data_IF_894404571542
#
_entry.id   IF_894404571542
#
_cell.length_a   1.000
_cell.length_b   1.000
_cell.length_c   1.000
_cell.angle_alpha   90.00
_cell.angle_beta   90.00
_cell.angle_gamma   90.00
#
_symmetry.space_group_name_H-M   'P 1'
#
loop_
_entity.id
_entity.type
_entity.pdbx_description
1 polymer ?
#
# COMPACT_ATOMS: atom_id res chain seq x y z
N UNK A 1 -37.00 -0.66 23.53
CA UNK A 1 -35.87 0.61 23.02
C UNK A 1 -34.59 0.46 22.16
N UNK A 2 -33.90 -0.60 22.95
CA UNK A 2 -32.47 -1.10 22.66
C UNK A 2 -32.50 -2.11 21.29
N UNK A 3 -33.53 -3.29 21.17
CA UNK A 3 -33.10 -4.08 20.73
C UNK A 3 -33.41 -3.48 19.04
N UNK A 4 -34.09 -3.12 18.58
CA UNK A 4 -34.04 -2.13 17.41
C UNK A 4 -33.02 -1.98 16.80
N UNK A 5 -31.78 -1.85 17.77
CA UNK A 5 -30.53 -1.79 17.23
C UNK A 5 -29.30 -1.85 17.32
N UNK A 6 -29.80 -4.16 17.36
CA UNK A 6 -29.01 -4.56 17.38
C UNK A 6 -28.83 -4.87 15.76
N UNK A 7 -27.46 -5.10 15.46
CA UNK A 7 -27.22 -5.40 14.02
C UNK A 7 -27.86 -6.90 13.67
N UNK A 8 -27.88 -7.73 14.46
CA UNK A 8 -28.68 -8.75 14.44
C UNK A 8 -29.56 -9.02 15.65
N UNK A 9 -30.09 -9.88 15.65
CA UNK A 9 -31.49 -10.68 16.23
C UNK A 9 -30.59 -11.36 17.36
N UNK A 10 -29.50 -11.91 17.65
CA UNK A 10 -28.71 -12.90 18.22
C UNK A 10 -27.11 -11.95 18.48
N UNK A 11 -27.23 -11.07 18.02
CA UNK A 11 -25.96 -9.89 18.27
C UNK A 11 -26.38 -8.84 20.04
N UNK A 12 -25.35 -9.89 21.23
CA UNK A 12 -25.87 -9.20 22.42
C UNK A 12 -24.53 -8.23 22.99
N UNK A 13 -23.06 -8.87 22.25
CA UNK A 13 -22.27 -7.90 22.47
C UNK A 13 -20.73 -8.59 21.48
N UNK A 14 -19.84 -8.03 21.35
CA UNK A 14 -18.47 -8.61 20.80
C UNK A 14 -18.12 -9.27 21.97
N UNK A 15 -17.76 -11.11 21.25
CA UNK A 15 -16.76 -11.30 21.69
C UNK A 15 -15.33 -10.80 21.83
N UNK A 16 -14.78 -11.11 22.95
CA UNK A 16 -13.28 -9.94 22.99
C UNK A 16 -12.25 -11.01 21.96
N UNK A 17 -12.46 -12.57 21.99
CA UNK A 17 -11.28 -13.25 21.30
C UNK A 17 -12.25 -13.10 19.73
N UNK A 18 -12.68 -12.89 19.44
CA UNK A 18 -12.86 -12.83 17.69
C UNK A 18 -12.61 -10.92 17.51
N UNK A 19 -12.39 -9.96 18.34
CA UNK A 19 -12.21 -8.84 17.89
C UNK A 19 -10.32 -8.84 17.74
N UNK A 20 -10.02 -8.27 16.85
CA UNK A 20 -8.63 -8.22 16.33
C UNK A 20 -8.48 -7.15 17.75
N UNK A 21 -6.81 -7.89 17.62
CA UNK A 21 -6.02 -7.05 18.58
C UNK A 21 -5.03 -5.64 17.63
N UNK A 22 -4.95 -4.99 18.62
CA UNK A 22 -4.41 -3.59 17.82
C UNK A 22 -3.09 -3.99 17.34
N UNK A 23 -2.39 -5.07 17.98
CA UNK A 23 -1.08 -6.13 17.13
C UNK A 23 -1.46 -6.40 15.56
N UNK A 24 -2.67 -7.02 15.33
CA UNK A 24 -3.22 -7.59 14.47
C UNK A 24 -3.29 -6.41 13.10
N UNK A 25 -4.03 -5.20 13.71
CA UNK A 25 -4.27 -4.46 12.50
C UNK A 25 -2.42 -3.76 12.15
N UNK A 26 -1.76 -3.86 12.98
CA UNK A 26 -0.56 -3.31 12.70
C UNK A 26 0.46 -4.64 11.71
N UNK A 27 0.54 -5.52 12.36
CA UNK A 27 0.72 -6.28 11.36
C UNK A 27 -0.03 -6.80 9.77
N UNK A 28 -0.92 -6.55 9.90
CA UNK A 28 -1.59 -6.00 8.46
C UNK A 28 -0.78 -4.92 7.78
N UNK A 29 -0.87 -3.57 8.13
CA UNK A 29 -0.21 -2.42 7.89
C UNK A 29 0.88 -2.73 7.59
N UNK A 30 2.04 -3.49 8.54
CA UNK A 30 3.09 -3.87 7.49
C UNK A 30 3.03 -4.88 6.59
N UNK A 31 2.03 -5.76 6.81
CA UNK A 31 2.25 -6.55 5.07
C UNK A 31 1.55 -5.32 3.70
N UNK A 32 1.03 -4.72 4.05
CA UNK A 32 0.65 -3.67 2.97
C UNK A 32 2.20 -2.50 2.63
N UNK A 33 2.49 -2.08 3.74
CA UNK A 33 4.12 -1.32 3.76
C UNK A 33 5.05 -2.39 2.80
N UNK A 34 5.38 -3.65 3.19
CA UNK A 34 6.51 -4.15 2.60
C UNK A 34 5.84 -4.52 1.23
N UNK A 35 4.66 -5.18 0.87
CA UNK A 35 4.41 -5.28 -0.65
C UNK A 35 4.27 -4.19 -1.52
N UNK A 36 3.89 -3.56 -0.89
CA UNK A 36 4.19 -2.15 -1.31
C UNK A 36 5.75 -1.38 -1.69
N UNK A 37 6.83 -1.18 -0.80
CA UNK A 37 8.30 -1.17 -0.92
C UNK A 37 8.82 -2.33 -2.06
N UNK A 38 8.27 -3.28 -2.33
CA UNK A 38 8.57 -4.11 -2.88
C UNK A 38 8.31 -3.93 -4.53
N UNK A 39 6.74 -3.67 -4.71
CA UNK A 39 6.19 -2.76 -5.86
C UNK A 39 6.52 -1.71 -6.09
N UNK A 40 7.06 -0.43 -5.75
CA UNK A 40 8.03 0.64 -5.88
C UNK A 40 9.89 0.25 -6.27
N UNK A 41 10.44 -0.54 -5.37
CA UNK A 41 11.45 -0.83 -5.92
C UNK A 41 11.67 -2.13 -7.00
N UNK A 42 10.80 -2.54 -7.63
CA UNK A 42 10.72 -3.40 -8.95
C UNK A 42 10.50 -2.35 -10.16
N UNK A 43 9.97 -0.90 -10.00
CA UNK A 43 9.50 -0.25 -10.69
C UNK A 43 10.86 1.00 -10.25
N UNK A 44 11.40 1.34 -9.58
CA UNK A 44 12.47 2.03 -9.70
C UNK A 44 13.73 1.81 -10.84
N UNK A 45 13.97 2.93 -11.73
CA UNK A 45 15.26 2.69 -12.87
C UNK A 45 16.33 3.82 -12.15
N UNK A 46 17.43 3.73 -12.89
CA UNK A 46 18.42 4.71 -12.87
C UNK A 46 18.21 5.63 -14.46
N UNK A 47 18.09 6.79 -14.28
CA UNK A 47 18.07 7.21 -15.32
C UNK A 47 19.20 8.92 -15.45
N UNK A 48 20.14 8.65 -16.15
CA UNK A 48 21.14 10.22 -15.98
C UNK A 48 21.69 10.11 -14.70
N UNK A 49 22.30 8.78 -13.78
CA UNK A 49 22.65 8.54 -12.46
C UNK A 49 21.73 8.96 -11.50
N UNK A 50 20.69 9.02 -11.60
CA UNK A 50 19.51 9.32 -10.48
C UNK A 50 18.30 8.25 -10.82
N UNK A 51 17.71 8.05 -9.42
CA UNK A 51 16.94 7.40 -8.98
C UNK A 51 15.12 7.87 -9.50
N UNK A 52 14.47 7.22 -10.36
CA UNK A 52 12.82 7.83 -10.42
C UNK A 52 12.11 6.69 -10.64
N UNK A 53 10.88 6.53 -9.39
CA UNK A 53 10.13 5.47 -9.98
C UNK A 53 9.54 5.56 -11.33
N UNK A 54 9.11 4.72 -11.83
CA UNK A 54 8.07 4.75 -13.07
C UNK A 54 6.90 4.62 -13.09
N UNK A 55 6.06 5.27 -13.06
CA UNK A 55 4.47 4.87 -12.85
C UNK A 55 3.80 4.92 -14.28
N UNK A 56 2.72 4.43 -14.43
CA UNK A 56 1.86 4.83 -15.80
C UNK A 56 1.22 6.15 -15.68
N UNK A 57 1.62 6.75 -16.87
CA UNK A 57 0.57 8.05 -16.55
C UNK A 57 -0.27 8.27 -17.43
N UNK A 58 -1.59 9.35 -17.17
CA UNK A 58 -2.50 9.40 -18.47
C UNK A 58 -2.38 10.37 -19.45
N UNK A 59 -2.95 10.49 -20.37
CA UNK A 59 -2.57 11.91 -21.45
C UNK A 59 -2.47 13.42 -21.34
N UNK A 60 -2.80 13.41 -19.77
CA UNK A 60 -2.24 14.48 -19.12
C UNK A 60 -1.43 14.59 -18.63
N UNK A 61 -0.15 14.06 -18.52
CA UNK A 61 0.81 13.83 -17.19
C UNK A 61 1.58 14.25 -18.94
N UNK A 62 3.01 14.56 -18.16
CA UNK A 62 4.25 14.74 -18.86
C UNK A 62 5.02 13.30 -18.87
N UNK A 63 5.12 12.28 -20.06
CA UNK A 63 4.99 10.86 -20.18
C UNK A 63 6.16 11.07 -20.88
N UNK A 64 6.98 9.98 -20.76
CA UNK A 64 8.26 9.63 -21.60
C UNK A 64 8.09 8.64 -22.68
N UNK A 65 9.01 8.26 -23.79
CA UNK A 65 8.84 7.63 -24.95
C UNK A 65 8.15 5.91 -24.75
N UNK A 66 8.38 6.03 -23.39
CA UNK A 66 7.37 4.20 -23.07
C UNK A 66 6.10 4.83 -22.33
N UNK A 67 5.80 6.49 -22.48
CA UNK A 67 4.36 6.67 -21.46
C UNK A 67 3.85 6.47 -19.87
N UNK A 68 5.17 6.50 -19.37
CA UNK A 68 5.63 6.68 -18.07
C UNK A 68 5.71 7.89 -17.50
N UNK A 69 5.95 8.43 -16.04
CA UNK A 69 5.99 9.28 -15.56
C UNK A 69 7.17 8.89 -14.51
N UNK A 70 8.16 9.83 -14.83
CA UNK A 70 9.14 9.72 -14.09
C UNK A 70 9.17 10.16 -12.34
N UNK A 71 8.75 9.67 -11.57
CA UNK A 71 9.30 10.57 -10.00
C UNK A 71 10.28 9.53 -9.04
N UNK A 72 11.00 11.04 -9.22
CA UNK A 72 12.10 11.09 -8.54
C UNK A 72 12.10 10.70 -7.33
N UNK A 73 12.91 9.67 -6.86
CA UNK A 73 13.21 8.89 -5.31
C UNK A 73 14.64 8.84 -4.93
N UNK A 74 15.06 8.03 -4.52
CA UNK A 74 15.93 7.43 -3.49
C UNK A 74 15.82 6.33 -3.74
N UNK A 75 17.22 5.64 -3.73
CA UNK A 75 17.80 3.65 -3.79
C UNK A 75 17.03 3.17 -2.71
N UNK A 76 16.31 2.32 -3.64
CA UNK A 76 15.35 1.19 -3.04
C UNK A 76 16.13 0.57 -1.74
N UNK A 77 15.60 0.09 -0.16
CA UNK A 77 16.32 -0.49 0.34
C UNK A 77 16.42 -1.53 0.12
N UNK A 78 15.77 -2.18 -0.89
CA UNK A 78 16.06 -4.28 -0.72
C UNK A 78 16.65 -4.33 -2.77
N UNK A 79 17.10 -3.82 -3.15
CA UNK A 79 17.66 -4.36 -4.79
C UNK A 79 18.65 -5.55 -3.85
N UNK A 80 18.05 -6.55 -4.78
CA UNK A 80 18.97 -7.64 -4.86
C UNK A 80 20.12 -7.23 -6.19
N UNK A 81 21.30 -7.14 -5.74
CA UNK A 81 22.34 -7.20 -6.87
C UNK A 81 22.15 -8.07 -7.51
#
# INVERSE_FOLDING_TARGET
MAEKYKPFDDFDNFDEDDIPQNSDVVFILSQYLQCFEKQRADNVVINRGAWYWRVQGNDEDKLDEEGMVLIRTIKPKKLKD
#
